data_IF_237498174438
#
_entry.id   IF_237498174438
#
_cell.length_a   1.000
_cell.length_b   1.000
_cell.length_c   1.000
_cell.angle_alpha   90.00
_cell.angle_beta   90.00
_cell.angle_gamma   90.00
#
_symmetry.space_group_name_H-M   'P 1'
#
loop_
_entity.id
_entity.type
_entity.pdbx_description
1 polymer ?
#
# COMPACT_ATOMS: atom_id res chain seq x y z
N UNK A 1 -33.03 -10.07 -14.88
CA UNK A 1 -32.59 -9.51 -13.25
C UNK A 1 -31.55 -8.08 -13.15
N UNK A 2 -32.06 -7.09 -12.99
CA UNK A 2 -32.15 -5.57 -13.20
C UNK A 2 -30.26 -5.67 -12.74
N UNK A 3 -29.20 -4.81 -13.41
CA UNK A 3 -28.41 -4.42 -12.58
C UNK A 3 -29.11 -3.23 -11.50
N UNK A 4 -29.20 -3.55 -10.57
CA UNK A 4 -29.16 -2.30 -9.09
C UNK A 4 -28.11 -2.01 -9.35
N UNK A 5 -27.68 -0.79 -9.66
CA UNK A 5 -26.73 -0.02 -9.22
C UNK A 5 -26.03 -0.11 -7.72
N UNK A 6 -25.08 -0.74 -7.27
CA UNK A 6 -24.88 -0.63 -5.98
C UNK A 6 -23.96 0.38 -5.80
N UNK A 7 -24.67 1.41 -5.18
CA UNK A 7 -24.52 2.32 -4.57
C UNK A 7 -22.78 2.36 -3.43
N UNK A 8 -21.80 2.49 -4.35
CA UNK A 8 -20.56 2.38 -3.48
C UNK A 8 -20.82 3.57 -2.54
N UNK A 9 -20.38 3.28 -1.48
CA UNK A 9 -20.23 4.19 -0.05
C UNK A 9 -19.13 4.74 -0.73
N UNK A 10 -19.00 6.22 -1.11
CA UNK A 10 -17.74 7.05 -1.25
C UNK A 10 -16.72 7.19 0.13
N UNK A 11 -17.35 6.85 1.48
CA UNK A 11 -16.80 7.09 2.57
C UNK A 11 -15.88 5.68 2.34
N UNK A 12 -16.03 4.76 2.11
CA UNK A 12 -14.72 3.42 2.19
C UNK A 12 -14.99 3.09 0.66
N UNK A 13 -14.72 3.81 -0.12
CA UNK A 13 -14.37 3.37 -1.46
C UNK A 13 -12.89 3.01 -1.86
N UNK A 14 -12.05 3.42 -1.17
CA UNK A 14 -10.79 3.12 -1.45
C UNK A 14 -9.81 2.55 -0.14
N UNK A 15 -8.89 1.70 -0.17
CA UNK A 15 -7.89 1.36 0.92
C UNK A 15 -7.69 2.36 1.64
N UNK A 16 -6.61 3.53 1.64
CA UNK A 16 -6.37 4.44 2.58
C UNK A 16 -7.37 4.90 3.38
N UNK A 17 -9.04 5.10 2.51
CA UNK A 17 -10.35 5.40 3.71
C UNK A 17 -10.04 4.56 4.54
N UNK A 18 -9.98 3.52 4.34
CA UNK A 18 -10.58 2.15 4.97
C UNK A 18 -9.63 2.00 6.37
N UNK A 19 -8.10 2.38 6.01
CA UNK A 19 -7.29 2.32 6.92
C UNK A 19 -7.59 3.06 7.79
N UNK A 20 -7.42 4.33 7.17
CA UNK A 20 -8.00 5.96 8.47
C UNK A 20 -8.91 5.66 9.33
N UNK A 21 -9.96 5.23 9.20
CA UNK A 21 -11.47 4.75 9.79
C UNK A 21 -11.26 4.00 11.05
N UNK A 22 -10.41 2.77 10.14
CA UNK A 22 -9.90 1.59 11.10
C UNK A 22 -8.69 2.56 12.50
N UNK A 23 -7.75 3.03 12.01
CA UNK A 23 -7.41 4.18 12.51
C UNK A 23 -7.80 5.15 13.78
N UNK A 24 -8.58 5.50 13.38
CA UNK A 24 -9.30 6.21 14.06
C UNK A 24 -10.78 5.59 15.14
N UNK A 25 -10.98 3.97 14.67
CA UNK A 25 -12.25 3.96 15.55
C UNK A 25 -11.48 2.62 16.41
N UNK A 26 -10.60 2.55 15.84
CA UNK A 26 -9.60 1.07 16.45
C UNK A 26 -8.01 1.43 16.50
N UNK A 27 -7.63 2.73 16.82
CA UNK A 27 -6.01 3.27 16.92
C UNK A 27 -5.03 1.90 17.80
N UNK A 28 -5.46 1.70 18.62
CA UNK A 28 -4.54 0.51 19.72
C UNK A 28 -4.55 -0.88 19.69
N UNK A 29 -5.75 -1.50 18.42
CA UNK A 29 -5.76 -2.61 18.05
C UNK A 29 -5.21 -3.16 17.06
N UNK A 30 -4.19 -4.10 17.11
CA UNK A 30 -3.67 -4.58 16.27
C UNK A 30 -3.93 -4.43 15.13
N UNK A 31 -2.92 -3.84 13.85
CA UNK A 31 -3.28 -3.95 12.66
C UNK A 31 -2.77 -5.53 11.41
N UNK A 32 -1.23 -5.02 11.97
CA UNK A 32 -0.02 -5.91 11.02
C UNK A 32 0.58 -6.63 12.31
N UNK A 33 1.26 -7.86 12.03
CA UNK A 33 1.83 -8.68 12.51
C UNK A 33 3.14 -9.45 11.89
N UNK A 34 4.43 -9.34 11.97
CA UNK A 34 5.48 -10.40 11.43
C UNK A 34 6.22 -10.78 12.54
N UNK A 35 6.57 -12.34 11.98
CA UNK A 35 6.96 -12.58 12.80
C UNK A 35 8.96 -12.65 11.82
N UNK A 36 10.08 -11.96 13.25
CA UNK A 36 11.26 -11.85 12.60
C UNK A 36 11.89 -12.24 13.84
N UNK A 37 13.12 -13.37 13.06
CA UNK A 37 13.58 -14.06 14.05
C UNK A 37 13.30 -15.35 15.39
N UNK A 38 11.91 -15.38 14.78
CA UNK A 38 10.82 -16.46 16.08
C UNK A 38 10.29 -15.47 16.93
N UNK A 39 10.37 -14.09 17.09
CA UNK A 39 9.60 -12.91 17.48
C UNK A 39 8.57 -12.29 16.83
N UNK A 40 7.39 -12.35 17.42
CA UNK A 40 6.56 -11.51 16.95
C UNK A 40 6.58 -10.29 16.69
N UNK A 41 6.68 -9.33 15.97
CA UNK A 41 6.57 -7.76 15.95
C UNK A 41 4.85 -7.62 15.33
N UNK A 42 4.16 -6.59 16.35
CA UNK A 42 2.79 -6.10 16.11
C UNK A 42 2.60 -4.73 16.23
N UNK A 43 2.01 -4.10 15.10
CA UNK A 43 1.85 -2.42 14.89
C UNK A 43 0.53 -2.34 14.96
N UNK A 44 0.06 -1.39 15.30
CA UNK A 44 -1.31 -1.01 15.83
C UNK A 44 -1.99 -0.03 14.77
N UNK A 45 -3.27 0.33 14.75
CA UNK A 45 -3.99 0.40 13.54
C UNK A 45 -3.33 2.31 13.43
N UNK A 46 -2.82 2.57 14.41
CA UNK A 46 -2.33 4.51 14.25
C UNK A 46 -1.22 3.97 13.84
N UNK A 47 -0.09 2.90 14.42
CA UNK A 47 1.35 3.21 13.94
C UNK A 47 1.16 2.86 12.35
N UNK A 48 0.14 1.87 12.20
CA UNK A 48 0.76 1.74 10.56
C UNK A 48 0.33 2.55 9.43
N UNK A 49 -1.19 3.66 10.40
CA UNK A 49 -1.20 4.86 9.12
C UNK A 49 -0.49 6.12 9.48
N UNK A 50 0.15 6.00 10.56
CA UNK A 50 1.69 6.92 10.88
C UNK A 50 2.83 6.97 9.54
N UNK A 51 2.99 5.45 9.47
CA UNK A 51 4.30 4.92 8.69
C UNK A 51 4.10 4.72 6.82
N UNK A 52 2.65 4.42 7.00
CA UNK A 52 2.16 4.73 5.43
C UNK A 52 1.96 6.30 5.29
N UNK A 53 1.79 7.03 6.19
CA UNK A 53 1.49 8.55 6.50
C UNK A 53 2.89 9.37 5.52
N UNK A 54 4.23 8.52 6.82
CA UNK A 54 5.46 8.93 6.83
C UNK A 54 6.00 8.51 5.16
N UNK A 55 6.21 7.58 4.27
CA UNK A 55 6.22 6.95 3.39
C UNK A 55 5.28 7.84 2.02
N UNK A 56 4.20 8.19 2.03
CA UNK A 56 3.34 8.90 1.21
C UNK A 56 4.15 10.29 1.27
N UNK A 57 4.40 11.01 2.18
CA UNK A 57 5.19 12.26 2.30
C UNK A 57 6.21 12.19 1.84
N UNK A 58 7.21 10.90 1.54
CA UNK A 58 8.62 10.64 1.16
C UNK A 58 8.50 10.89 -0.43
N UNK A 59 7.53 9.76 -0.44
CA UNK A 59 7.26 9.72 -2.08
C UNK A 59 6.80 10.95 -2.62
N UNK A 60 6.39 12.10 -1.88
CA UNK A 60 5.74 13.56 -2.95
C UNK A 60 7.21 14.13 -2.66
N UNK A 61 7.99 14.02 -1.79
CA UNK A 61 8.96 14.86 -1.92
C UNK A 61 10.09 14.50 -2.73
N UNK A 62 10.10 13.61 -3.20
CA UNK A 62 10.55 13.21 -4.32
C UNK A 62 10.18 13.72 -6.31
N UNK A 63 8.62 13.79 -6.11
CA UNK A 63 7.64 14.08 -7.47
C UNK A 63 7.16 13.46 -7.57
N UNK A 64 6.78 12.14 -7.17
CA UNK A 64 5.52 11.44 -7.32
C UNK A 64 4.52 12.03 -7.19
N UNK A 65 3.60 11.90 -8.18
CA UNK A 65 1.97 12.54 -8.59
C UNK A 65 0.96 11.25 -8.86
N UNK A 66 -0.47 11.93 -8.81
CA UNK A 66 -1.17 10.95 -9.28
C UNK A 66 -0.84 10.34 -10.48
N UNK A 67 -1.27 9.11 -10.61
CA UNK A 67 -0.95 8.65 -11.77
C UNK A 67 0.05 7.77 -12.16
N UNK A 68 1.15 8.46 -11.59
CA UNK A 68 2.54 7.85 -11.58
C UNK A 68 2.35 5.88 -10.83
N UNK A 69 3.39 5.24 -11.60
CA UNK A 69 3.27 3.40 -11.11
C UNK A 69 4.30 3.46 -10.38
N UNK A 70 4.69 3.14 -9.17
CA UNK A 70 5.61 3.01 -7.59
C UNK A 70 5.75 1.08 -7.84
N UNK A 71 6.80 0.39 -8.78
CA UNK A 71 7.41 -0.78 -8.25
C UNK A 71 7.81 -0.86 -7.00
N UNK A 72 6.76 -1.72 -6.49
CA UNK A 72 7.31 -2.34 -5.18
C UNK A 72 7.84 -3.76 -5.06
N UNK A 73 9.06 -4.01 -4.75
CA UNK A 73 9.90 -5.17 -4.79
C UNK A 73 10.42 -5.53 -3.20
N UNK A 74 10.12 -6.61 -2.76
CA UNK A 74 11.01 -7.01 -1.39
C UNK A 74 10.09 -8.39 -1.06
N UNK A 75 10.41 -8.59 0.69
CA UNK A 75 10.25 -9.63 1.19
C UNK A 75 8.35 -9.49 1.88
N UNK A 76 7.65 -10.20 1.87
CA UNK A 76 6.30 -10.15 2.34
C UNK A 76 6.41 -10.01 3.73
N UNK A 77 6.58 -8.55 3.64
CA UNK A 77 6.74 -7.70 5.05
C UNK A 77 6.07 -6.55 5.20
N UNK A 78 5.54 -5.93 6.41
CA UNK A 78 4.31 -5.15 6.62
C UNK A 78 4.64 -3.69 6.17
N UNK A 79 6.18 -3.59 5.94
CA UNK A 79 6.63 -2.16 4.82
C UNK A 79 6.38 -2.17 3.66
N UNK A 80 6.42 -3.76 2.58
CA UNK A 80 5.86 -3.98 1.22
C UNK A 80 4.54 -3.88 1.08
N UNK A 81 3.56 -3.91 2.15
CA UNK A 81 2.05 -3.91 2.03
C UNK A 81 2.06 -2.50 2.30
N UNK A 82 2.93 -1.43 2.89
CA UNK A 82 2.70 -0.22 3.43
C UNK A 82 2.81 0.85 2.12
N UNK A 83 3.78 0.91 1.98
CA UNK A 83 4.04 1.11 0.62
C UNK A 83 3.03 1.29 -0.47
N UNK A 84 2.72 0.06 -0.62
CA UNK A 84 0.95 -0.22 -1.69
C UNK A 84 0.17 1.17 -1.13
N UNK A 85 0.18 1.05 0.03
CA UNK A 85 -1.02 1.70 0.55
C UNK A 85 -0.74 3.20 -0.10
N UNK A 86 0.69 4.04 0.82
CA UNK A 86 1.28 5.25 0.62
C UNK A 86 1.23 5.58 -1.16
N UNK A 87 1.63 4.45 -1.72
CA UNK A 87 0.85 4.84 -3.45
C UNK A 87 -0.50 5.41 -3.88
N UNK A 88 -1.36 4.60 -3.02
CA UNK A 88 -2.79 4.74 -3.31
C UNK A 88 -2.96 6.10 -2.26
N UNK A 89 -2.12 6.36 -1.45
CA UNK A 89 -2.80 7.37 -0.59
C UNK A 89 -2.18 8.78 -1.36
N UNK A 90 -1.43 8.76 -2.28
CA UNK A 90 -1.02 10.06 -3.28
C UNK A 90 -2.04 9.66 -4.70
N UNK A 91 -2.58 8.53 -5.10
CA UNK A 91 -3.84 8.68 -6.37
C UNK A 91 -2.53 7.32 -7.39
N UNK A 92 -1.74 6.86 -6.95
CA UNK A 92 -0.59 6.18 -8.04
C UNK A 92 -0.95 4.76 -7.61
N UNK A 93 -0.55 4.13 -8.72
CA UNK A 93 -0.77 3.02 -8.65
C UNK A 93 0.87 1.72 -8.24
N UNK A 94 0.49 1.14 -7.27
CA UNK A 94 1.31 0.78 -6.95
C UNK A 94 1.33 -1.31 -8.49
N UNK A 95 2.78 -1.45 -7.76
CA UNK A 95 2.91 -2.65 -9.10
C UNK A 95 3.63 -3.62 -8.68
N UNK A 96 3.48 -4.36 -7.28
CA UNK A 96 3.75 -5.40 -6.77
C UNK A 96 4.76 -6.23 -7.54
N UNK A 97 6.45 -6.06 -7.61
CA UNK A 97 7.26 -7.45 -7.57
C UNK A 97 7.83 -8.37 -6.80
N UNK A 98 7.49 -9.90 -6.98
CA UNK A 98 8.40 -10.81 -6.46
C UNK A 98 9.63 -10.68 -6.56
N UNK A 99 10.13 -10.41 -5.37
CA UNK A 99 11.77 -10.35 -5.18
C UNK A 99 12.28 -11.66 -5.68
N UNK A 100 11.48 -12.91 -6.21
CA UNK A 100 12.57 -14.48 -6.68
C UNK A 100 12.08 -14.04 -8.22
N UNK A 101 11.43 -13.15 -8.75
CA UNK A 101 11.86 -13.25 -10.49
C UNK A 101 12.67 -12.51 -11.01
N UNK A 102 12.11 -13.75 -12.37
CA UNK A 102 13.65 -13.69 -12.75
C UNK A 102 13.76 -12.14 -13.56
N UNK A 103 15.09 -12.07 -13.82
CA UNK A 103 15.57 -10.77 -14.04
C UNK A 103 14.70 -10.05 -15.73
N UNK A 104 14.59 -10.36 -16.25
CA UNK A 104 13.86 -10.56 -17.96
C UNK A 104 12.21 -10.10 -17.19
N UNK A 105 11.96 -10.80 -16.63
CA UNK A 105 10.21 -10.63 -15.96
C UNK A 105 10.20 -9.37 -15.36
N UNK A 106 11.17 -9.11 -14.51
CA UNK A 106 11.11 -7.90 -13.50
C UNK A 106 11.17 -6.34 -15.04
N UNK A 107 12.32 -6.67 -15.72
CA UNK A 107 12.87 -5.66 -16.81
C UNK A 107 11.32 -5.91 -17.55
N UNK A 108 10.52 -6.48 -18.23
CA UNK A 108 9.20 -6.88 -18.77
C UNK A 108 8.29 -6.00 -18.02
N UNK A 109 8.14 -6.30 -16.61
CA UNK A 109 6.93 -5.48 -16.24
C UNK A 109 7.42 -3.71 -16.00
N UNK A 110 8.65 -3.64 -15.51
CA UNK A 110 9.05 -2.49 -15.51
C UNK A 110 8.65 -1.59 -16.58
N UNK A 111 9.53 -1.49 -17.97
CA UNK A 111 9.23 -1.38 -19.20
C UNK A 111 7.75 -1.04 -19.24
N UNK A 112 6.94 -2.08 -19.17
CA UNK A 112 5.47 -2.20 -19.89
C UNK A 112 4.43 -1.32 -18.70
N UNK A 113 5.21 -1.29 -17.27
CA UNK A 113 4.49 -0.35 -16.12
C UNK A 113 4.44 1.01 -16.21
N UNK A 114 5.61 1.63 -17.15
CA UNK A 114 6.27 2.92 -17.28
C UNK A 114 6.22 3.68 -15.71
N UNK A 115 7.20 2.77 -15.03
CA UNK A 115 7.57 2.98 -13.44
C UNK A 115 8.37 4.15 -13.47
N UNK A 116 8.09 4.84 -12.47
CA UNK A 116 9.04 6.09 -11.98
C UNK A 116 9.60 6.08 -10.74
#
# INVERSE_FOLDING_TARGET
MTEDDVKIDNAFDTIPKLMLYHSKQRGQSPANRQKEYGIWKSWTWAEVADEVRSLACGLASLGFQRGDKLAVIGNNRPRLYWSMVATQVLGGIPVPLYQDSVAEEMLYVLENADVK
#
